data_IF_989102640836
#
_entry.id   IF_989102640836
#
_cell.length_a   1.000
_cell.length_b   1.000
_cell.length_c   1.000
_cell.angle_alpha   90.00
_cell.angle_beta   90.00
_cell.angle_gamma   90.00
#
_symmetry.space_group_name_H-M   'P 1'
#
loop_
_entity.id
_entity.type
_entity.pdbx_description
1 polymer ?
#
# COMPACT_ATOMS: atom_id res chain seq x y z
N UNK A 1 -9.64 -12.32 12.40
CA UNK A 1 -9.31 -11.30 11.06
C UNK A 1 -7.41 -11.70 11.11
N UNK A 2 -6.96 -12.28 11.99
CA UNK A 2 -5.68 -12.66 12.43
C UNK A 2 -5.76 -14.03 11.62
N UNK A 3 -6.49 -14.64 11.66
CA UNK A 3 -6.65 -15.95 11.33
C UNK A 3 -6.79 -15.88 9.22
N UNK A 4 -7.75 -15.07 8.94
CA UNK A 4 -8.16 -14.61 7.34
C UNK A 4 -6.48 -14.06 7.06
N UNK A 5 -5.99 -13.15 7.70
CA UNK A 5 -4.66 -12.57 7.47
C UNK A 5 -3.20 -13.71 7.28
N UNK A 6 -3.64 -14.10 8.65
CA UNK A 6 -2.57 -15.13 7.97
C UNK A 6 -2.65 -16.23 7.30
N UNK A 7 -3.46 -16.76 6.88
CA UNK A 7 -4.03 -17.53 5.54
C UNK A 7 -3.73 -16.87 4.31
N UNK A 8 -3.97 -15.79 4.08
CA UNK A 8 -3.56 -15.08 2.97
C UNK A 8 -2.23 -14.30 2.15
N UNK A 9 -1.32 -14.33 3.72
CA UNK A 9 -0.09 -14.03 4.10
C UNK A 9 0.69 -15.56 3.08
N UNK A 10 0.22 -16.61 4.10
CA UNK A 10 0.57 -18.02 3.86
C UNK A 10 0.41 -18.47 2.40
N UNK A 11 -0.52 -18.42 1.29
CA UNK A 11 -1.32 -18.49 0.22
C UNK A 11 0.06 -17.83 -0.66
N UNK A 12 0.14 -16.94 -0.25
CA UNK A 12 0.88 -16.03 -1.12
C UNK A 12 2.47 -16.51 -1.10
N UNK A 13 2.58 -16.75 0.26
CA UNK A 13 4.49 -17.64 0.19
C UNK A 13 4.71 -18.65 -0.16
N UNK A 14 3.78 -19.47 -0.15
CA UNK A 14 4.02 -20.83 -0.41
C UNK A 14 3.22 -21.27 -2.08
N UNK A 15 2.00 -20.47 -2.28
CA UNK A 15 1.51 -20.61 -3.80
C UNK A 15 1.56 -19.97 -4.43
N UNK A 16 1.60 -18.19 -4.24
CA UNK A 16 1.92 -17.22 -5.37
C UNK A 16 0.77 -17.26 -5.75
N UNK A 17 -0.49 -18.00 -5.29
CA UNK A 17 -1.94 -17.06 -5.21
C UNK A 17 -2.24 -16.26 -4.85
N UNK A 18 -1.81 -15.08 -5.69
CA UNK A 18 -2.74 -13.82 -5.75
C UNK A 18 -4.10 -13.03 -5.19
N UNK A 19 -4.67 -13.92 -6.23
CA UNK A 19 -6.21 -13.93 -6.22
C UNK A 19 -7.04 -14.31 -5.24
N UNK A 20 -6.16 -15.76 -4.76
CA UNK A 20 -6.79 -16.49 -3.95
C UNK A 20 -6.33 -15.54 -2.93
N UNK A 21 -5.41 -14.86 -2.23
CA UNK A 21 -5.02 -14.88 -1.04
C UNK A 21 -5.95 -13.15 -0.76
N UNK A 22 -6.06 -12.43 -1.59
CA UNK A 22 -7.14 -11.23 -2.18
C UNK A 22 -8.33 -11.58 -1.35
N UNK A 23 -8.94 -12.76 -2.12
CA UNK A 23 -10.16 -13.59 -1.58
C UNK A 23 -10.28 -13.02 0.10
N UNK A 24 -9.31 -13.82 0.51
CA UNK A 24 -9.71 -13.60 1.85
C UNK A 24 -9.11 -12.90 2.87
N UNK A 25 -8.27 -11.74 2.01
CA UNK A 25 -8.18 -10.61 2.54
C UNK A 25 -9.49 -9.37 2.73
N UNK A 26 -10.17 -10.32 2.00
CA UNK A 26 -11.87 -9.30 1.98
C UNK A 26 -12.78 -8.64 3.08
N UNK A 27 -12.70 -9.92 3.88
CA UNK A 27 -13.55 -9.58 5.40
C UNK A 27 -12.48 -8.39 6.19
N UNK A 28 -11.45 -8.89 6.59
CA UNK A 28 -10.22 -8.30 6.75
C UNK A 28 -10.36 -6.98 6.44
N UNK A 29 -10.49 -6.44 5.09
CA UNK A 29 -10.24 -5.34 4.46
C UNK A 29 -11.85 -4.27 5.10
N UNK A 30 -12.62 -4.84 4.83
CA UNK A 30 -14.03 -4.95 5.17
C UNK A 30 -14.14 -4.14 6.86
N UNK A 31 -13.43 -5.19 7.59
CA UNK A 31 -13.74 -4.54 9.00
C UNK A 31 -12.41 -3.26 9.06
N UNK A 32 -11.39 -3.27 8.52
CA UNK A 32 -10.39 -2.36 8.75
C UNK A 32 -11.25 -0.55 8.15
N UNK A 33 -12.23 -1.02 7.47
CA UNK A 33 -12.94 0.23 6.65
C UNK A 33 -13.99 0.95 7.83
N UNK A 34 -14.85 -0.39 8.50
CA UNK A 34 -15.83 -0.05 9.15
C UNK A 34 -15.89 -0.14 10.69
N UNK A 35 -14.30 -0.59 10.71
CA UNK A 35 -14.60 -0.32 12.08
C UNK A 35 -13.12 0.03 12.85
N UNK A 36 -12.38 1.08 12.39
CA UNK A 36 -10.84 1.05 12.44
C UNK A 36 -10.40 0.94 13.20
N UNK A 37 -11.09 1.17 14.91
CA UNK A 37 -10.67 0.87 15.94
C UNK A 37 -10.26 -0.93 16.84
N UNK A 38 -10.83 -1.16 15.52
CA UNK A 38 -11.23 -3.04 15.92
C UNK A 38 -9.51 -3.26 15.64
N UNK A 39 -9.27 -2.96 14.61
CA UNK A 39 -7.30 -3.39 14.11
C UNK A 39 -6.20 -2.58 14.75
N UNK A 40 -5.29 -3.57 14.86
CA UNK A 40 -4.19 -2.85 15.74
C UNK A 40 -3.27 -2.01 14.46
N UNK A 41 -2.78 -1.05 14.78
CA UNK A 41 -1.87 -1.06 13.79
C UNK A 41 -1.24 -1.34 13.25
N UNK A 42 -0.10 -2.41 13.34
CA UNK A 42 0.14 -3.42 13.14
C UNK A 42 -0.67 -4.61 12.41
N UNK A 43 -1.82 -4.86 12.84
CA UNK A 43 -2.82 -5.35 11.47
C UNK A 43 -2.90 -4.91 10.19
N UNK A 44 -2.80 -3.64 10.35
CA UNK A 44 -3.79 -2.74 9.34
C UNK A 44 -2.16 -2.46 8.14
N UNK A 45 -1.01 -2.53 9.08
CA UNK A 45 0.31 -2.47 8.26
C UNK A 45 0.28 -4.05 7.37
N UNK A 46 -0.17 -4.87 8.28
CA UNK A 46 0.15 -6.27 7.32
C UNK A 46 -0.81 -6.21 6.08
N UNK A 47 -1.94 -5.83 5.99
CA UNK A 47 -2.98 -6.25 5.38
C UNK A 47 -2.30 -5.28 4.08
N UNK A 48 -2.00 -4.60 4.15
CA UNK A 48 -1.31 -3.10 3.31
C UNK A 48 -0.11 -4.14 2.49
N UNK A 49 0.73 -4.51 3.55
CA UNK A 49 1.38 -5.60 3.00
C UNK A 49 1.48 -6.65 2.19
N UNK A 50 0.47 -7.34 2.02
CA UNK A 50 -0.30 -8.75 1.59
C UNK A 50 -0.75 -8.12 0.48
N UNK A 51 -1.82 -6.96 0.63
CA UNK A 51 -1.86 -6.32 -0.79
C UNK A 51 -0.82 -6.59 -2.04
N UNK A 52 0.55 -5.37 -1.39
CA UNK A 52 1.83 -4.96 -1.95
C UNK A 52 1.93 -5.75 -2.86
N UNK A 53 1.98 -7.16 -2.34
CA UNK A 53 2.59 -8.55 -2.46
C UNK A 53 1.60 -9.27 -3.65
N UNK A 54 0.37 -8.89 -3.34
CA UNK A 54 -0.21 -9.13 -4.24
C UNK A 54 -0.63 -8.92 -5.57
N UNK A 55 -0.37 -7.39 -5.46
CA UNK A 55 -0.14 -6.80 -6.36
C UNK A 55 1.06 -6.58 -7.76
N UNK A 56 1.88 -7.39 -6.93
CA UNK A 56 3.55 -7.60 -7.35
C UNK A 56 3.38 -8.80 -8.59
N UNK A 57 2.42 -9.67 -8.75
CA UNK A 57 2.48 -10.63 -9.73
C UNK A 57 0.81 -10.69 -10.24
N UNK A 58 0.16 -9.70 -10.36
CA UNK A 58 -1.18 -9.67 -10.64
C UNK A 58 -1.56 -8.88 -12.02
N UNK A 59 -2.15 -9.58 -12.98
CA UNK A 59 -2.51 -9.29 -14.20
C UNK A 59 -3.85 -9.31 -14.99
N UNK A 60 -5.00 -9.45 -13.87
CA UNK A 60 -6.17 -10.39 -14.02
C UNK A 60 -7.47 -9.15 -13.43
N UNK A 61 -8.39 -9.10 -13.48
CA UNK A 61 -9.44 -8.56 -13.13
C UNK A 61 -9.71 -8.57 -12.01
N UNK A 62 -9.43 -9.16 -11.28
CA UNK A 62 -9.63 -8.75 -9.63
C UNK A 62 -8.85 -7.97 -8.84
N UNK A 63 -7.35 -7.89 -9.72
CA UNK A 63 -6.48 -6.43 -9.17
C UNK A 63 -7.61 -5.29 -9.62
N UNK A 64 -8.17 -4.88 -10.53
CA UNK A 64 -9.23 -4.25 -10.80
C UNK A 64 -9.91 -3.93 -10.00
N UNK A 65 -10.70 -4.57 -9.32
CA UNK A 65 -11.43 -4.37 -8.60
C UNK A 65 -11.01 -4.39 -7.13
N UNK A 66 -9.41 -4.71 -7.10
CA UNK A 66 -9.13 -4.11 -5.50
C UNK A 66 -8.27 -3.04 -5.97
N UNK A 67 -7.74 -1.99 -6.75
CA UNK A 67 -7.63 -0.75 -6.99
C UNK A 67 -8.60 -0.24 -6.79
N UNK A 68 -9.80 -0.38 -7.34
CA UNK A 68 -11.30 0.68 -7.24
C UNK A 68 -11.66 0.55 -5.49
N UNK A 69 -11.48 -0.93 -4.89
CA UNK A 69 -11.55 -0.62 -3.91
C UNK A 69 -11.11 0.12 -2.71
N UNK A 70 -9.57 0.28 -2.81
CA UNK A 70 -8.49 1.17 -2.58
C UNK A 70 -8.63 2.66 -3.14
N UNK A 71 -9.14 3.03 -3.81
CA UNK A 71 -9.35 4.41 -4.34
C UNK A 71 -10.68 5.01 -3.90
N UNK A 72 -11.58 3.82 -3.29
CA UNK A 72 -12.77 4.46 -3.03
C UNK A 72 -12.43 4.33 -1.59
N UNK A 73 -11.42 3.82 -0.74
CA UNK A 73 -11.62 3.47 0.63
C UNK A 73 -10.88 5.16 1.12
N UNK A 74 -9.71 5.41 0.32
CA UNK A 74 -8.96 6.49 0.46
C UNK A 74 -9.83 8.11 0.19
N UNK A 75 -10.44 8.07 -0.64
CA UNK A 75 -11.37 9.03 -0.99
C UNK A 75 -12.08 9.25 0.21
N UNK A 76 -12.87 8.07 1.16
CA UNK A 76 -14.18 7.76 1.99
C UNK A 76 -12.91 8.71 3.37
N UNK A 77 -11.95 7.79 3.05
CA UNK A 77 -10.81 8.37 4.37
C UNK A 77 -9.56 9.14 3.84
N UNK A 78 -9.98 10.47 3.89
CA UNK A 78 -8.40 11.36 3.30
C UNK A 78 -7.77 11.77 4.03
N UNK A 79 -7.82 11.54 5.55
CA UNK A 79 -6.88 11.74 6.35
C UNK A 79 -5.94 10.15 6.59
N UNK A 80 -6.08 9.32 6.15
CA UNK A 80 -5.51 7.90 6.76
C UNK A 80 -4.18 7.82 6.41
N UNK A 81 -3.34 7.79 6.75
CA UNK A 81 -2.07 7.72 6.10
C UNK A 81 -1.63 6.22 5.62
N UNK A 82 -2.34 5.13 6.23
CA UNK A 82 -1.98 4.17 6.11
C UNK A 82 -2.93 3.55 4.64
N UNK A 83 -3.84 4.35 4.19
CA UNK A 83 -4.88 4.43 3.15
C UNK A 83 -4.02 5.14 1.89
N UNK A 84 -3.29 6.47 2.33
CA UNK A 84 -2.98 7.00 1.54
C UNK A 84 -1.86 6.45 0.89
N UNK A 85 -0.92 6.15 2.04
CA UNK A 85 0.48 5.43 0.85
C UNK A 85 0.24 3.90 0.33
N UNK A 86 -0.74 3.41 0.60
CA UNK A 86 -1.54 2.13 -0.42
C UNK A 86 -2.39 2.55 -1.53
N UNK A 87 -3.07 3.87 -1.56
CA UNK A 87 -3.57 4.34 -2.92
C UNK A 87 -1.88 4.95 -4.07
N UNK A 88 -1.47 5.20 -2.85
CA UNK A 88 -0.05 6.22 -3.57
C UNK A 88 0.94 4.96 -4.41
N UNK A 89 1.41 3.68 -3.80
CA UNK A 89 1.73 2.49 -3.99
C UNK A 89 0.80 2.40 -5.49
N UNK A 90 -0.84 2.12 -5.85
CA UNK A 90 -1.43 2.19 -6.66
C UNK A 90 -1.35 2.92 -7.73
N UNK A 91 -0.85 3.99 -7.05
CA UNK A 91 -0.88 4.72 -8.73
C UNK A 91 -0.08 4.83 -8.91
N UNK A 92 1.37 4.52 -8.11
CA UNK A 92 2.63 4.08 -8.87
C UNK A 92 2.83 3.11 -9.95
N UNK A 93 1.79 2.42 -9.70
CA UNK A 93 1.54 0.88 -10.34
C UNK A 93 1.07 1.38 -11.91
N UNK A 94 -0.51 2.00 -11.60
CA UNK A 94 -0.98 2.81 -12.52
C UNK A 94 -0.49 3.66 -14.00
N UNK A 95 1.14 4.24 -13.29
CA UNK A 95 1.62 5.09 -13.76
C UNK A 95 1.22 6.61 -13.35
N UNK A 96 0.20 6.68 -12.53
CA UNK A 96 -0.16 8.18 -11.88
C UNK A 96 0.77 9.11 -11.45
N UNK A 97 1.99 9.84 -12.25
CA UNK A 97 2.71 9.98 -11.12
C UNK A 97 2.50 11.52 -10.56
N UNK A 98 1.73 12.35 -10.72
CA UNK A 98 1.56 13.35 -9.83
C UNK A 98 0.49 12.99 -8.98
N UNK A 99 -0.38 12.28 -9.04
CA UNK A 99 -1.32 11.28 -8.16
C UNK A 99 -0.30 10.37 -6.75
N UNK A 100 -0.08 9.94 -7.00
CA UNK A 100 1.22 9.60 -6.56
C UNK A 100 2.25 9.84 -5.67
N UNK A 101 2.57 11.30 -6.29
CA UNK A 101 3.35 11.90 -5.38
C UNK A 101 2.90 12.58 -4.49
N UNK A 102 1.64 12.91 -4.40
CA UNK A 102 0.41 14.02 -3.61
C UNK A 102 0.85 12.69 -2.64
N UNK A 103 -0.25 11.87 -2.85
CA UNK A 103 -0.33 10.98 -1.67
C UNK A 103 0.38 9.80 -1.31
N UNK A 104 2.10 9.80 -1.36
CA UNK A 104 2.97 9.26 -0.94
C UNK A 104 3.87 10.68 0.31
N UNK A 105 3.53 11.82 -0.52
CA UNK A 105 4.16 12.89 0.37
C UNK A 105 3.26 13.05 1.56
N UNK A 106 1.56 12.98 1.17
CA UNK A 106 0.65 13.40 2.24
C UNK A 106 0.88 12.18 3.24
N UNK A 107 1.06 10.82 3.05
CA UNK A 107 1.32 10.26 3.41
C UNK A 107 2.27 10.31 4.95
N UNK A 108 3.67 10.94 4.41
CA UNK A 108 4.43 10.72 5.14
C UNK A 108 4.36 11.97 6.61
N UNK A 109 3.69 12.59 6.51
CA UNK A 109 2.97 13.41 7.37
C UNK A 109 2.86 12.52 8.53
N UNK A 110 1.84 11.64 8.51
CA UNK A 110 1.48 11.21 9.92
C UNK A 110 1.53 9.55 9.42
N UNK A 111 2.12 9.13 8.85
CA UNK A 111 2.82 7.29 8.66
C UNK A 111 3.65 7.53 9.98
N UNK A 112 3.27 6.14 10.89
CA UNK A 112 4.26 6.43 12.29
C UNK A 112 5.18 4.81 11.76
N UNK A 113 4.46 3.57 11.14
CA UNK A 113 5.32 2.62 10.80
C UNK A 113 6.64 2.72 10.13
N UNK A 114 7.71 2.56 10.80
CA UNK A 114 8.92 2.94 10.18
C UNK A 114 9.92 1.96 8.88
N UNK A 115 8.57 0.69 8.55
CA UNK A 115 9.02 0.53 7.12
C UNK A 115 8.02 0.70 6.21
N UNK A 116 6.69 1.20 6.47
CA UNK A 116 6.22 2.07 5.38
C UNK A 116 6.66 3.12 5.19
N UNK A 117 6.79 3.95 6.09
CA UNK A 117 7.70 4.97 5.94
C UNK A 117 8.58 5.06 5.04
N UNK A 118 9.69 4.12 5.08
CA UNK A 118 11.00 3.66 4.57
C UNK A 118 10.66 3.37 2.98
N UNK A 119 9.15 2.64 2.94
CA UNK A 119 9.04 2.28 1.49
C UNK A 119 8.33 3.22 0.91
N UNK A 120 7.39 4.39 1.23
CA UNK A 120 6.88 5.61 0.97
C UNK A 120 8.19 5.99 0.40
N UNK A 121 9.22 6.58 1.08
CA UNK A 121 10.27 7.32 0.66
C UNK A 121 11.12 6.69 -0.46
N UNK A 122 10.82 5.45 -0.46
CA UNK A 122 11.62 4.68 -1.77
C UNK A 122 10.55 4.83 -2.98
N UNK A 123 9.45 4.75 -2.74
CA UNK A 123 8.46 4.84 -3.81
C UNK A 123 8.55 6.22 -4.66
N UNK A 124 8.91 7.76 -3.69
CA UNK A 124 8.97 9.07 -4.20
C UNK A 124 10.33 8.49 -5.23
N UNK A 125 11.74 7.89 -4.41
CA UNK A 125 12.40 7.90 -5.13
C UNK A 125 12.76 7.43 -6.58
N UNK A 126 11.80 5.92 -6.67
CA UNK A 126 11.84 5.66 -8.16
C UNK A 126 10.84 6.45 -8.98
N UNK A 127 9.48 7.29 -8.41
CA UNK A 127 9.05 8.33 -8.87
C UNK A 127 9.96 9.63 -9.65
N UNK A 128 10.85 10.00 -8.62
CA UNK A 128 11.92 11.03 -9.07
C UNK A 128 12.57 10.37 -10.38
N UNK A 129 13.74 9.38 -9.98
CA UNK A 129 14.05 8.11 -11.55
C UNK A 129 13.18 8.71 -12.76
N UNK A 130 12.13 8.25 -12.43
CA UNK A 130 11.15 8.01 -13.90
C UNK A 130 11.11 9.64 -14.16
N UNK A 131 10.92 10.35 -13.50
CA UNK A 131 10.90 12.15 -14.08
C UNK A 131 11.98 12.61 -14.60
N UNK A 132 12.65 11.64 -14.09
CA UNK A 132 14.42 11.99 -14.21
C UNK A 132 15.21 13.59 -14.03
N UNK A 133 14.45 13.55 -12.27
CA UNK A 133 14.72 14.47 -11.58
C UNK A 133 15.83 13.14 -10.31
N UNK A 134 17.20 13.30 -10.98
CA UNK A 134 18.29 12.97 -9.95
C UNK A 134 18.06 13.41 -8.48
N UNK A 135 17.73 14.45 -8.36
CA UNK A 135 18.48 15.71 -7.11
C UNK A 135 17.47 14.89 -6.22
N UNK A 136 15.74 14.86 -6.91
CA UNK A 136 15.06 14.27 -5.55
C UNK A 136 14.91 13.05 -5.64
N UNK A 137 15.51 11.95 -6.15
CA UNK A 137 15.80 10.37 -6.12
C UNK A 137 16.89 10.38 -5.04
N UNK A 138 17.84 11.45 -5.37
CA UNK A 138 19.40 10.92 -4.33
C UNK A 138 18.55 11.34 -3.11
N UNK A 139 17.72 12.28 -2.97
CA UNK A 139 17.05 13.23 -1.49
C UNK A 139 15.92 12.30 -0.70
N UNK A 140 15.47 11.26 -1.55
CA UNK A 140 14.64 10.42 -1.36
C UNK A 140 15.21 8.64 -0.70
N UNK A 141 16.18 8.63 -1.39
CA UNK A 141 16.59 8.01 -1.00
C UNK A 141 17.32 7.60 0.30
N UNK A 142 18.21 8.91 0.65
CA UNK A 142 19.03 9.38 1.92
C UNK A 142 17.73 9.61 3.40
N UNK A 143 16.27 9.94 2.78
CA UNK A 143 15.58 9.91 3.84
C UNK A 143 14.79 8.23 3.94
N UNK A 144 14.92 7.48 2.67
CA UNK A 144 14.36 5.84 3.04
C UNK A 144 15.38 5.60 4.04
N UNK A 145 16.93 5.73 4.11
CA UNK A 145 18.02 4.67 5.06
C UNK A 145 17.61 5.51 6.03
N UNK A 146 17.18 6.93 6.52
CA UNK A 146 17.36 7.38 7.71
C UNK A 146 15.92 7.09 8.16
N UNK A 147 14.87 6.43 7.88
CA UNK A 147 13.29 6.32 8.07
C UNK A 147 13.38 5.39 9.48
#
# INVERSE_FOLDING_TARGET
PDVALAAAQRLLELQGDAALSRQWLLPVWQQMLEQPSGLAQSQRVDVVRVLELGFAGATDTLEGEWLTRIESAQLSHPGDPVLQYLAGVTCMRLQLWGKARQLLQQSLVRLQDAGLRRDAWRQLAALAVEQGDTEAATAAWRSAAQA
#
